data_IF_185544673623
#
_entry.id   IF_185544673623
#
_cell.length_a   1.000
_cell.length_b   1.000
_cell.length_c   1.000
_cell.angle_alpha   90.00
_cell.angle_beta   90.00
_cell.angle_gamma   90.00
#
_symmetry.space_group_name_H-M   'P 1'
#
loop_
_entity.id
_entity.type
_entity.pdbx_description
1 polymer ?
#
# COMPACT_ATOMS: atom_id res chain seq x y z
N UNK A 1 -11.92 -1.97 -20.74
CA UNK A 1 -10.83 -1.48 -20.00
C UNK A 1 -10.42 -1.97 -18.72
N UNK A 2 -9.63 -2.97 -17.86
CA UNK A 2 -9.23 -3.21 -16.55
C UNK A 2 -8.35 -2.20 -16.16
N UNK A 3 -9.10 -1.88 -14.87
CA UNK A 3 -8.54 -0.90 -13.99
C UNK A 3 -7.17 -1.58 -13.08
N UNK A 4 -6.30 -0.96 -12.88
CA UNK A 4 -5.92 -1.32 -11.45
C UNK A 4 -5.92 -0.88 -10.60
N UNK A 5 -5.70 -1.28 -9.23
CA UNK A 5 -5.76 -0.83 -7.80
C UNK A 5 -4.50 -0.75 -7.28
N UNK A 6 -4.03 0.71 -7.19
CA UNK A 6 -2.58 0.81 -6.43
C UNK A 6 -3.05 1.24 -5.26
N UNK A 7 -2.13 0.39 -4.21
CA UNK A 7 -1.89 1.00 -2.57
C UNK A 7 -1.01 1.05 -2.11
N UNK A 8 -1.09 2.56 -1.88
CA UNK A 8 0.17 3.33 -1.62
C UNK A 8 0.82 2.77 -0.05
N UNK A 9 1.24 1.76 0.33
CA UNK A 9 1.76 1.68 1.95
C UNK A 9 3.25 1.77 2.02
N UNK A 10 3.58 3.23 1.31
CA UNK A 10 4.76 3.90 1.86
C UNK A 10 4.28 5.69 2.43
N UNK A 11 4.84 5.90 3.27
CA UNK A 11 4.88 7.66 3.68
C UNK A 11 5.44 7.68 4.98
N UNK A 12 5.36 8.94 5.59
CA UNK A 12 6.37 10.08 6.89
C UNK A 12 5.44 8.71 7.52
N UNK A 13 6.02 8.29 8.76
CA UNK A 13 5.60 7.69 9.80
C UNK A 13 5.85 8.77 10.93
N UNK A 14 6.12 10.13 10.97
CA UNK A 14 6.33 11.49 11.80
C UNK A 14 5.47 11.43 12.66
N UNK A 15 4.00 11.06 12.34
CA UNK A 15 2.85 11.52 13.58
C UNK A 15 2.36 10.43 14.29
N UNK A 16 2.93 9.24 14.16
CA UNK A 16 2.81 7.82 14.90
C UNK A 16 3.92 7.25 15.01
N UNK A 17 5.50 8.11 15.57
CA UNK A 17 6.13 7.61 15.99
C UNK A 17 6.93 6.32 16.89
N UNK A 18 5.96 6.67 17.93
CA UNK A 18 5.61 6.18 19.07
C UNK A 18 5.11 4.21 19.01
N UNK A 19 4.52 4.43 17.76
CA UNK A 19 3.31 3.34 17.30
C UNK A 19 4.42 1.59 16.37
N UNK A 20 4.90 3.00 15.14
CA UNK A 20 5.70 2.67 14.14
C UNK A 20 7.36 2.57 14.12
N UNK A 21 7.86 3.13 15.44
CA UNK A 21 9.32 2.50 15.70
C UNK A 21 9.20 0.84 15.71
N UNK A 22 8.75 0.10 16.21
CA UNK A 22 8.59 -1.35 16.48
C UNK A 22 8.20 -2.26 15.04
N UNK A 23 6.88 -1.69 14.82
CA UNK A 23 6.00 -2.19 13.73
C UNK A 23 6.00 -1.48 12.54
N UNK A 24 6.04 -1.58 11.34
CA UNK A 24 5.62 -0.96 9.75
C UNK A 24 4.07 -0.34 10.15
N UNK A 25 3.64 0.84 9.53
CA UNK A 25 2.56 1.50 9.68
C UNK A 25 1.51 0.25 8.70
N UNK A 26 1.73 0.07 7.87
CA UNK A 26 1.00 -0.97 7.19
C UNK A 26 0.86 -2.36 7.77
N UNK A 27 1.69 -2.55 8.61
CA UNK A 27 1.18 -3.85 9.42
C UNK A 27 0.87 -3.52 11.16
N UNK A 28 0.57 -2.21 11.49
CA UNK A 28 0.20 -2.14 12.40
C UNK A 28 -1.54 -2.87 12.69
N UNK A 29 -1.23 -3.35 13.72
CA UNK A 29 -2.77 -4.26 13.99
C UNK A 29 -3.63 -3.17 14.55
N UNK A 30 -5.29 -3.85 13.92
CA UNK A 30 -6.74 -3.00 13.96
C UNK A 30 -7.68 -4.25 13.45
N UNK A 31 -7.96 -3.99 14.68
CA UNK A 31 -8.77 -5.63 14.71
C UNK A 31 -8.66 -6.18 14.45
N UNK A 32 -7.58 -7.47 14.93
CA UNK A 32 -7.09 -8.12 14.90
C UNK A 32 -6.28 -8.45 13.22
N UNK A 33 -6.33 -7.54 12.36
CA UNK A 33 -6.18 -7.17 10.95
C UNK A 33 -5.05 -6.50 10.70
N UNK A 34 -3.72 -6.38 10.49
CA UNK A 34 -2.82 -5.72 10.25
C UNK A 34 -3.66 -4.05 9.02
N UNK A 35 -3.01 -3.40 9.28
CA UNK A 35 -3.76 -1.84 8.67
C UNK A 35 -3.76 -2.55 7.34
N UNK A 36 -2.93 -2.80 6.54
CA UNK A 36 -2.70 -3.43 4.92
C UNK A 36 -4.09 -3.88 4.66
N UNK A 37 -4.55 -4.80 5.56
CA UNK A 37 -5.68 -5.66 5.04
C UNK A 37 -6.87 -5.20 4.62
N UNK A 38 -7.06 -3.86 4.88
CA UNK A 38 -8.54 -3.38 4.63
C UNK A 38 -8.48 -2.59 3.80
N UNK A 39 -7.77 -1.79 2.75
CA UNK A 39 -7.62 -1.93 1.61
C UNK A 39 -7.44 -3.04 0.10
N UNK A 40 -6.85 -3.41 1.19
CA UNK A 40 -6.68 -4.75 -0.37
C UNK A 40 -8.00 -5.44 0.08
N UNK A 41 -8.90 -5.41 1.38
CA UNK A 41 -9.78 -6.78 1.04
C UNK A 41 -10.54 -5.78 0.56
N UNK A 42 -11.04 -4.25 0.20
CA UNK A 42 -11.77 -3.60 -0.46
C UNK A 42 -11.46 -3.65 -1.88
N UNK A 43 -10.42 -3.52 -2.56
CA UNK A 43 -10.49 -4.06 -3.67
C UNK A 43 -10.88 -4.96 -4.02
N UNK A 44 -10.69 -6.06 -3.48
CA UNK A 44 -10.97 -7.29 -4.03
C UNK A 44 -12.46 -7.45 -3.54
N UNK A 45 -13.47 -7.34 -2.75
CA UNK A 45 -14.82 -6.77 -2.58
C UNK A 45 -15.22 -6.06 -3.78
N UNK A 46 -14.26 -4.91 -4.31
CA UNK A 46 -14.93 -4.33 -5.61
C UNK A 46 -14.62 -4.88 -7.09
N UNK A 47 -14.27 -6.10 -6.69
CA UNK A 47 -13.35 -6.91 -8.12
C UNK A 47 -12.41 -6.23 -8.83
N UNK A 48 -11.69 -6.28 -7.98
CA UNK A 48 -10.16 -5.38 -8.88
C UNK A 48 -9.46 -6.54 -9.15
N UNK A 49 -9.14 -7.10 -10.07
CA UNK A 49 -8.04 -8.23 -10.81
C UNK A 49 -6.85 -8.13 -10.05
N UNK A 50 -5.84 -6.67 -10.76
CA UNK A 50 -5.21 -6.22 -10.68
C UNK A 50 -4.92 -5.40 -9.73
N UNK A 51 -3.90 -5.62 -8.88
CA UNK A 51 -3.69 -4.71 -7.79
C UNK A 51 -1.99 -4.30 -7.59
N UNK A 52 -1.75 -3.37 -7.47
CA UNK A 52 -0.16 -3.04 -6.83
C UNK A 52 -0.12 -2.73 -6.08
N UNK A 53 0.81 -3.01 -4.83
CA UNK A 53 1.20 -2.96 -3.31
C UNK A 53 2.54 -1.54 -3.45
N UNK A 54 2.87 -0.52 -3.15
CA UNK A 54 4.06 0.03 -3.10
C UNK A 54 4.07 0.34 -1.36
N UNK A 55 5.59 -0.55 -1.57
CA UNK A 55 6.19 0.05 0.02
C UNK A 55 7.64 -0.10 -0.15
N UNK A 56 8.12 0.20 0.81
CA UNK A 56 9.47 0.02 1.51
C UNK A 56 10.41 -1.53 1.46
N UNK A 57 11.24 -1.73 0.99
CA UNK A 57 12.03 -3.37 1.19
C UNK A 57 11.74 -3.95 2.72
N UNK A 58 11.75 -2.56 3.59
CA UNK A 58 11.66 -3.35 4.88
C UNK A 58 10.37 -3.52 5.61
N UNK A 59 9.71 -2.68 4.53
CA UNK A 59 8.00 -2.89 5.65
C UNK A 59 7.43 -4.89 4.53
N UNK A 60 8.27 -4.76 3.14
CA UNK A 60 7.63 -6.06 2.64
C UNK A 60 8.36 -6.71 3.44
N UNK A 61 9.61 -7.18 3.79
CA UNK A 61 10.24 -8.39 4.36
C UNK A 61 9.58 -9.02 5.76
N UNK A 62 8.42 -7.63 6.41
CA UNK A 62 7.59 -7.66 7.62
C UNK A 62 6.57 -7.72 7.33
N UNK A 63 6.05 -8.04 5.73
CA UNK A 63 4.84 -8.13 5.19
C UNK A 63 4.56 -9.88 5.14
N UNK A 64 5.48 -10.82 4.86
CA UNK A 64 5.44 -11.98 4.87
C UNK A 64 4.56 -12.75 5.01
N UNK A 65 3.77 -12.31 6.39
CA UNK A 65 2.08 -12.80 6.51
C UNK A 65 1.37 -13.27 5.89
N UNK A 66 1.18 -14.49 5.65
CA UNK A 66 -0.07 -14.97 4.33
C UNK A 66 -1.07 -14.14 4.89
N UNK A 67 -1.64 -13.38 4.26
CA UNK A 67 -3.11 -13.14 3.94
C UNK A 67 -4.15 -14.37 3.19
N UNK A 68 -4.63 -14.64 3.53
CA UNK A 68 -5.38 -15.43 2.71
C UNK A 68 -6.80 -14.80 1.93
N UNK A 69 -6.35 -14.02 0.79
CA UNK A 69 -7.05 -13.45 -0.12
C UNK A 69 -6.89 -14.22 -1.37
N UNK A 70 -8.04 -13.35 -2.01
CA UNK A 70 -8.35 -14.45 -3.35
C UNK A 70 -7.15 -13.94 -4.30
N UNK A 71 -7.06 -13.08 -4.41
CA UNK A 71 -6.28 -11.65 -5.32
C UNK A 71 -4.71 -11.96 -4.50
N UNK A 72 -3.67 -12.14 -5.62
CA UNK A 72 -2.19 -11.93 -5.43
C UNK A 72 -1.80 -10.59 -5.57
N UNK A 73 -2.02 -9.82 -4.74
CA UNK A 73 -1.16 -8.54 -5.05
C UNK A 73 0.41 -8.14 -5.90
N UNK A 74 0.60 -7.62 -6.66
CA UNK A 74 1.57 -7.54 -7.19
C UNK A 74 2.90 -6.16 -5.83
N UNK A 75 3.54 -6.56 -5.52
CA UNK A 75 4.50 -5.90 -4.61
C UNK A 75 5.28 -5.36 -5.47
N UNK A 76 4.98 -3.82 -5.40
CA UNK A 76 6.24 -3.40 -5.83
C UNK A 76 7.43 -2.19 -4.68
N UNK A 77 8.12 -2.51 -4.33
CA UNK A 77 9.65 -2.25 -3.51
C UNK A 77 10.17 -0.90 -3.96
N UNK A 78 9.97 0.30 -3.26
CA UNK A 78 10.84 1.50 -3.52
C UNK A 78 11.89 1.34 -2.40
N UNK A 79 13.28 2.58 -2.98
CA UNK A 79 13.85 2.68 -2.18
C UNK A 79 13.19 3.28 -0.67
N UNK A 80 14.09 3.30 0.22
CA UNK A 80 13.68 3.83 1.48
C UNK A 80 14.81 5.41 1.47
N UNK A 81 14.46 6.31 0.65
CA UNK A 81 15.03 7.12 0.46
C UNK A 81 14.47 8.38 1.22
N UNK A 82 14.89 9.04 1.75
CA UNK A 82 14.17 10.18 3.00
C UNK A 82 13.58 11.25 2.01
N UNK A 83 14.14 11.32 1.25
CA UNK A 83 13.25 12.63 0.00
C UNK A 83 11.79 12.09 -0.75
N UNK A 84 12.00 10.60 -0.69
CA UNK A 84 10.99 9.89 -1.71
C UNK A 84 9.42 10.48 -1.35
N UNK A 85 8.54 10.99 -1.54
CA UNK A 85 6.89 11.12 -1.50
C UNK A 85 6.34 10.22 -2.00
N UNK A 86 5.34 10.72 -1.93
CA UNK A 86 3.87 9.85 -2.62
C UNK A 86 3.89 10.39 -4.49
N UNK A 87 4.18 11.53 -4.52
CA UNK A 87 3.83 11.63 -6.31
C UNK A 87 5.55 11.22 -6.57
N UNK A 88 6.69 10.79 -5.93
CA UNK A 88 7.99 10.17 -6.22
C UNK A 88 7.31 9.00 -6.71
N UNK A 89 6.86 8.34 -5.55
CA UNK A 89 6.44 6.83 -5.62
C UNK A 89 5.25 6.36 -6.57
N UNK A 90 4.81 7.16 -7.09
CA UNK A 90 3.81 6.98 -8.20
C UNK A 90 4.67 7.47 -9.45
N UNK A 91 5.63 8.18 -9.55
CA UNK A 91 6.36 8.51 -10.54
C UNK A 91 7.33 7.09 -11.44
N UNK A 92 7.79 6.69 -9.49
CA UNK A 92 8.26 5.07 -10.00
C UNK A 92 7.87 4.07 -10.80
N UNK A 93 6.47 4.30 -10.18
CA UNK A 93 5.78 2.72 -10.54
C UNK A 93 4.79 3.28 -11.92
N UNK A 94 5.02 4.46 -12.08
CA UNK A 94 4.58 4.79 -13.57
C UNK A 94 4.82 3.94 -15.01
N UNK A 95 6.08 3.16 -15.34
CA UNK A 95 6.32 2.40 -16.40
C UNK A 95 5.39 1.51 -16.24
N UNK A 96 4.59 1.03 -15.17
CA UNK A 96 4.17 -0.28 -14.55
C UNK A 96 2.81 -0.13 -14.73
N UNK A 97 1.96 1.30 -14.78
CA UNK A 97 0.70 1.82 -14.90
C UNK A 97 -0.15 1.72 -16.23
N UNK A 98 -1.30 1.22 -16.10
CA UNK A 98 -2.34 1.33 -17.34
C UNK A 98 -3.02 2.63 -17.24
N UNK A 99 -4.34 2.30 -16.40
CA UNK A 99 -5.46 3.09 -15.92
C UNK A 99 -5.70 2.65 -14.29
N UNK A 100 -5.88 3.39 -13.58
CA UNK A 100 -5.53 3.53 -12.07
C UNK A 100 -6.72 4.10 -10.97
N UNK A 101 -6.64 2.84 -10.23
CA UNK A 101 -7.69 3.29 -8.76
C UNK A 101 -6.59 3.66 -7.83
N UNK A 102 -6.48 4.69 -7.08
CA UNK A 102 -5.03 4.97 -6.51
C UNK A 102 -5.86 5.23 -5.18
N UNK A 103 -5.20 4.56 -3.95
CA UNK A 103 -5.61 4.22 -2.30
C UNK A 103 -4.04 4.71 -1.80
N UNK A 104 -4.12 5.36 -0.99
CA UNK A 104 -2.80 5.75 0.56
C UNK A 104 -3.67 5.90 1.93
N UNK A 105 -2.35 5.34 2.29
CA UNK A 105 -2.68 5.21 3.63
C UNK A 105 -2.77 6.29 4.69
N UNK A 106 -2.58 7.52 4.01
CA UNK A 106 -2.32 8.91 4.95
C UNK A 106 -3.63 8.84 6.02
N UNK A 107 -4.00 10.02 7.03
CA UNK A 107 -4.77 10.10 7.93
C UNK A 107 -5.74 10.18 7.79
N UNK A 108 -6.63 9.82 6.33
CA UNK A 108 -8.00 10.20 5.37
C UNK A 108 -7.75 8.39 4.31
N UNK A 109 -8.70 8.20 4.43
CA UNK A 109 -8.96 6.80 3.51
C UNK A 109 -9.24 7.42 2.49
N UNK A 110 -8.83 8.36 1.88
CA UNK A 110 -9.09 9.10 0.47
C UNK A 110 -8.93 7.62 -0.69
N UNK A 111 -9.73 7.35 -1.44
CA UNK A 111 -9.97 6.92 -2.79
C UNK A 111 -9.30 8.26 -3.87
N UNK A 112 -8.48 8.29 -4.55
CA UNK A 112 -7.80 8.93 -5.42
C UNK A 112 -8.65 8.20 -6.72
N UNK A 113 -9.53 8.92 -7.67
CA UNK A 113 -9.63 8.35 -9.26
C UNK A 113 -8.92 9.54 -9.75
N UNK A 114 -7.65 8.91 -11.04
CA UNK A 114 -6.93 9.79 -11.54
C UNK A 114 -7.66 9.17 -13.10
#
# INVERSE_FOLDING_TARGET
MAFQAVVMAVGGRSRMTDLTSSIPKPLLPVGNKPLIWYPLNLVEHVGFEEVIVVMTRDDQKALCAEFKMKIKPDVVCIPDDADMGTADSLRYIYPNLRQILLHSFSNQMSMVLA
#
